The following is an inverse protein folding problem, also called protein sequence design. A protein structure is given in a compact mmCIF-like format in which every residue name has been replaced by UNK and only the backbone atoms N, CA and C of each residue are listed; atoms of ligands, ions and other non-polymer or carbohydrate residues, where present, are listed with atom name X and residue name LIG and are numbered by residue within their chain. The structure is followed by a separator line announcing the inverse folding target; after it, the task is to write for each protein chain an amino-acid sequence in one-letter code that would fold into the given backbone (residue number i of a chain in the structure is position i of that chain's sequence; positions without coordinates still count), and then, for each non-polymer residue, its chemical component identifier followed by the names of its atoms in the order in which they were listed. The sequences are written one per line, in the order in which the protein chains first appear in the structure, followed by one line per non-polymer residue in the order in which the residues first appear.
data_IF_882491112945
#
_entry.id   IF_882491112945
#
_cell.length_a   1.000
_cell.length_b   1.000
_cell.length_c   1.000
_cell.angle_alpha   90.00
_cell.angle_beta   90.00
_cell.angle_gamma   90.00
#
_symmetry.space_group_name_H-M   'P 1'
#
loop_
_entity.id
_entity.type
_entity.pdbx_description
1 polymer ?
#
# COMPACT_ATOMS: atom_id res chain seq x y z
N UNK A 1 24.50 -8.37 1.68
CA UNK A 1 24.18 -8.83 2.74
C UNK A 1 24.06 -10.24 2.90
N UNK A 2 22.68 -11.17 2.38
CA UNK A 2 22.53 -12.16 2.59
C UNK A 2 23.88 -13.10 2.00
N UNK A 3 24.96 -12.67 1.22
CA UNK A 3 25.80 -13.63 0.94
C UNK A 3 26.81 -13.31 1.79
N UNK A 4 26.97 -12.38 2.86
CA UNK A 4 28.30 -11.85 3.25
C UNK A 4 27.43 -12.70 4.85
N UNK A 5 26.79 -12.88 5.21
CA UNK A 5 26.13 -13.32 6.22
C UNK A 5 26.24 -14.87 6.33
N UNK A 6 26.44 -15.44 5.29
CA UNK A 6 26.37 -17.28 4.79
C UNK A 6 27.54 -17.21 4.55
N UNK A 7 28.65 -16.86 3.84
CA UNK A 7 30.37 -16.82 3.81
C UNK A 7 31.21 -15.92 4.44
N UNK A 8 31.96 -16.48 4.31
CA UNK A 8 33.26 -15.85 4.48
C UNK A 8 35.11 -16.16 3.97
N UNK A 9 35.06 -14.81 3.33
CA UNK A 9 36.41 -14.91 2.11
C UNK A 9 37.49 -15.91 3.14
N UNK A 10 37.68 -15.67 4.54
CA UNK A 10 38.87 -16.47 5.15
C UNK A 10 38.64 -17.56 5.29
N UNK A 11 37.57 -18.37 5.28
CA UNK A 11 36.84 -19.87 5.22
C UNK A 11 36.83 -20.84 3.72
N UNK A 12 37.32 -21.91 3.98
CA UNK A 12 36.77 -22.89 2.71
C UNK A 12 35.95 -22.75 1.82
N UNK A 13 35.31 -22.24 1.26
CA UNK A 13 34.20 -22.68 0.62
C UNK A 13 32.82 -23.48 0.83
N UNK A 14 33.74 -24.70 0.87
CA UNK A 14 33.04 -25.80 1.07
C UNK A 14 32.54 -25.88 2.73
N UNK A 15 32.76 -25.09 3.49
CA UNK A 15 32.23 -24.84 4.97
C UNK A 15 30.98 -23.75 5.03
N UNK A 16 31.07 -23.23 3.90
CA UNK A 16 29.83 -22.20 3.94
C UNK A 16 28.76 -22.79 4.25
N UNK A 17 27.62 -21.74 5.01
CA UNK A 17 26.51 -22.34 5.41
C UNK A 17 25.41 -22.22 3.81
N UNK A 18 25.77 -23.28 3.07
CA UNK A 18 24.81 -23.28 1.71
C UNK A 18 23.04 -23.52 1.97
N UNK A 19 23.37 -24.31 2.99
CA UNK A 19 21.63 -24.40 3.15
C UNK A 19 20.82 -23.20 3.61
N UNK A 20 21.44 -22.34 4.79
CA UNK A 20 21.14 -20.86 4.82
C UNK A 20 21.06 -20.18 3.90
N UNK A 21 22.14 -19.87 3.06
CA UNK A 21 22.15 -19.68 2.20
C UNK A 21 21.11 -19.81 0.98
N UNK A 22 20.90 -21.02 0.68
CA UNK A 22 19.80 -21.19 -0.39
C UNK A 22 18.41 -20.80 -0.34
N UNK A 23 18.30 -21.43 1.16
CA UNK A 23 16.67 -21.01 2.17
C UNK A 23 16.59 -19.50 1.81
N UNK A 24 17.37 -18.49 2.62
CA UNK A 24 17.03 -17.15 2.26
C UNK A 24 17.00 -16.79 1.24
N UNK A 25 17.53 -17.10 0.16
CA UNK A 25 17.83 -16.52 -1.12
C UNK A 25 16.26 -17.17 -2.03
N UNK A 26 15.89 -18.30 -1.75
CA UNK A 26 15.13 -18.98 -2.33
C UNK A 26 13.27 -17.96 -1.26
N UNK A 27 13.73 -17.89 -0.26
CA UNK A 27 12.61 -17.01 0.47
C UNK A 27 11.80 -15.99 -0.08
N UNK A 28 13.32 -15.30 -0.40
CA UNK A 28 13.22 -13.27 -1.07
C UNK A 28 13.01 -14.02 -2.39
N UNK A 29 13.76 -14.55 -3.21
CA UNK A 29 13.12 -14.41 -4.93
C UNK A 29 12.66 -15.45 -5.54
N UNK A 30 12.06 -16.65 -4.27
CA UNK A 30 10.96 -17.71 -5.12
C UNK A 30 11.75 -18.51 -6.05
N UNK A 31 12.87 -18.54 -5.96
CA UNK A 31 13.64 -19.19 -7.09
C UNK A 31 14.63 -19.93 -6.33
N UNK A 32 15.03 -21.11 -6.71
CA UNK A 32 16.20 -22.15 -6.50
C UNK A 32 17.51 -22.00 -6.90
N UNK A 33 18.40 -21.69 -6.22
CA UNK A 33 19.73 -22.01 -6.87
C UNK A 33 20.42 -23.21 -6.89
N UNK A 34 20.94 -23.76 -7.88
CA UNK A 34 21.68 -24.82 -8.08
C UNK A 34 23.21 -24.73 -8.15
N UNK A 35 24.22 -25.05 -7.30
CA UNK A 35 25.38 -24.81 -7.50
C UNK A 35 26.34 -25.82 -8.02
N UNK A 36 26.81 -26.54 -8.70
CA UNK A 36 27.69 -27.77 -8.87
C UNK A 36 28.26 -27.77 -7.93
N UNK A 37 28.41 -29.27 -7.36
CA UNK A 37 29.11 -29.54 -6.30
C UNK A 37 31.02 -29.55 -6.92
N UNK A 38 31.19 -30.14 -7.52
CA UNK A 38 32.68 -29.43 -8.96
C UNK A 38 33.36 -28.43 -8.66
N UNK A 39 32.53 -27.28 -8.78
CA UNK A 39 32.66 -26.01 -8.62
C UNK A 39 33.03 -25.26 -7.56
N UNK A 40 32.41 -25.57 -5.94
CA UNK A 40 32.22 -24.79 -4.97
C UNK A 40 33.52 -24.73 -4.14
N UNK A 41 34.84 -25.35 -4.81
CA UNK A 41 36.04 -25.83 -3.60
C UNK A 41 37.19 -24.74 -4.17
N UNK A 42 36.61 -24.27 -5.75
CA UNK A 42 37.26 -23.11 -6.24
C UNK A 42 36.17 -21.40 -6.10
N UNK A 43 35.01 -21.76 -5.33
CA UNK A 43 34.05 -21.07 -6.19
C UNK A 43 34.76 -19.31 -5.09
N UNK A 44 34.69 -18.18 -5.60
CA UNK A 44 35.07 -17.12 -5.17
C UNK A 44 33.78 -16.57 -4.61
N UNK A 45 33.57 -15.49 -3.48
CA UNK A 45 32.42 -14.85 -3.37
C UNK A 45 31.94 -14.14 -3.96
N UNK A 46 32.98 -13.37 -4.91
CA UNK A 46 32.32 -12.47 -5.98
C UNK A 46 31.66 -13.32 -7.03
N UNK A 47 32.24 -14.67 -7.55
CA UNK A 47 31.59 -15.39 -8.54
C UNK A 47 30.26 -15.96 -8.52
N UNK A 48 30.02 -16.42 -7.00
CA UNK A 48 29.00 -16.41 -6.38
C UNK A 48 28.16 -15.11 -6.64
N UNK A 49 28.50 -14.24 -5.80
CA UNK A 49 26.91 -13.25 -6.12
C UNK A 49 27.02 -12.96 -7.58
N UNK A 50 27.64 -12.99 -8.73
CA UNK A 50 27.08 -13.08 -9.57
C UNK A 50 26.13 -14.07 -10.50
N UNK A 51 27.14 -15.20 -9.94
CA UNK A 51 25.55 -16.52 -10.44
C UNK A 51 24.47 -15.96 -9.72
N UNK A 52 24.37 -16.01 -7.88
CA UNK A 52 23.14 -15.52 -7.64
C UNK A 52 22.07 -14.12 -8.05
N UNK A 53 23.10 -13.14 -8.11
CA UNK A 53 22.28 -11.88 -9.11
C UNK A 53 21.75 -12.46 -10.18
N UNK A 54 22.61 -12.54 -11.14
CA UNK A 54 21.96 -13.27 -12.49
C UNK A 54 20.92 -14.38 -12.28
N UNK A 55 20.54 -15.11 -11.53
CA UNK A 55 19.40 -15.72 -11.07
C UNK A 55 18.39 -15.02 -11.03
N UNK A 56 18.18 -13.87 -9.85
CA UNK A 56 17.14 -13.38 -9.50
C UNK A 56 17.17 -12.32 -10.69
N UNK A 57 18.16 -11.24 -11.53
CA UNK A 57 17.33 -10.94 -12.63
C UNK A 57 16.91 -11.68 -13.71
N UNK A 58 17.09 -13.17 -14.35
CA UNK A 58 16.06 -13.85 -14.42
C UNK A 58 14.57 -14.18 -14.03
N UNK A 59 14.75 -14.42 -13.03
CA UNK A 59 13.56 -14.23 -11.84
C UNK A 59 12.72 -13.39 -11.91
N UNK A 60 13.48 -11.94 -12.30
CA UNK A 60 12.83 -10.43 -12.25
C UNK A 60 12.32 -10.34 -13.83
N UNK A 61 12.63 -10.61 -14.63
CA UNK A 61 12.62 -10.75 -16.07
C UNK A 61 11.63 -11.25 -16.81
N UNK A 62 11.51 -12.71 -15.51
CA UNK A 62 10.25 -13.58 -15.80
C UNK A 62 8.80 -13.03 -15.14
N UNK A 63 9.02 -12.27 -14.33
CA UNK A 63 8.03 -11.81 -13.48
C UNK A 63 7.59 -10.76 -14.47
N UNK A 64 8.36 -9.36 -15.25
CA UNK A 64 8.10 -8.43 -16.06
C UNK A 64 7.23 -8.67 -17.14
N UNK A 65 7.33 -10.15 -17.77
CA UNK A 65 6.95 -10.68 -18.79
C UNK A 65 5.31 -11.30 -18.27
N UNK A 66 5.15 -11.80 -17.13
CA UNK A 66 4.06 -11.98 -16.78
C UNK A 66 2.69 -10.93 -16.47
N UNK A 67 3.73 -9.86 -16.11
CA UNK A 67 2.88 -8.93 -15.71
C UNK A 67 2.50 -8.03 -16.73
N UNK A 68 3.32 -7.84 -17.97
CA UNK A 68 3.71 -6.96 -18.76
C UNK A 68 4.05 -5.71 -18.18
N UNK A 69 4.44 -4.98 -18.68
CA UNK A 69 5.00 -3.55 -18.44
C UNK A 69 4.82 -2.20 -18.03
N UNK A 70 3.28 -2.19 -18.26
CA UNK A 70 2.19 -1.39 -17.36
C UNK A 70 1.82 -1.98 -15.73
N UNK A 71 1.67 -3.11 -16.01
CA UNK A 71 1.65 -3.80 -15.12
C UNK A 71 2.31 -3.89 -13.77
N UNK A 72 3.69 -4.59 -14.20
CA UNK A 72 5.08 -4.18 -13.60
C UNK A 72 5.52 -3.10 -12.86
N UNK A 73 5.23 -2.17 -13.93
CA UNK A 73 5.71 -0.65 -13.76
C UNK A 73 4.80 0.04 -12.19
N UNK A 74 3.11 -0.48 -12.37
CA UNK A 74 2.40 0.00 -11.41
C UNK A 74 3.00 -0.68 -9.79
N UNK A 75 2.78 -2.38 -10.46
CA UNK A 75 3.56 -2.66 -9.09
C UNK A 75 4.80 -2.47 -8.26
N UNK A 76 6.34 -2.06 -9.27
CA UNK A 76 7.22 -1.78 -8.89
C UNK A 76 7.23 -0.07 -7.60
N UNK A 77 5.83 1.08 -8.44
CA UNK A 77 5.56 2.14 -7.66
C UNK A 77 5.09 1.68 -6.45
N UNK A 78 4.18 0.42 -6.40
CA UNK A 78 3.09 0.03 -4.83
C UNK A 78 4.20 -0.20 -4.21
N UNK A 79 5.13 -0.94 -4.72
CA UNK A 79 6.46 -1.92 -3.78
C UNK A 79 7.00 -1.11 -3.11
N UNK A 80 7.44 -0.47 -4.02
CA UNK A 80 8.62 0.72 -3.51
C UNK A 80 7.85 1.62 -2.18
N UNK A 81 6.79 2.67 -3.05
CA UNK A 81 5.95 3.54 -1.75
C UNK A 81 5.54 2.89 -0.45
N UNK A 82 4.92 1.94 -0.73
CA UNK A 82 4.50 0.81 0.98
C UNK A 82 5.49 0.41 1.42
N UNK A 83 6.70 -0.02 0.90
CA UNK A 83 8.18 -0.24 1.68
C UNK A 83 8.91 0.94 2.54
N UNK A 84 9.00 1.88 2.08
CA UNK A 84 9.48 3.12 2.25
C UNK A 84 8.86 3.74 3.36
N UNK A 85 7.39 4.07 3.13
CA UNK A 85 6.34 4.50 3.90
C UNK A 85 6.44 3.74 5.50
N UNK A 86 5.92 2.51 5.29
CA UNK A 86 6.44 1.59 6.37
C UNK A 86 7.46 1.51 7.54
N UNK A 87 8.49 1.29 6.61
CA UNK A 87 9.95 1.08 6.97
C UNK A 87 10.24 2.65 7.65
N UNK A 88 9.89 4.01 6.99
CA UNK A 88 10.34 5.31 7.18
C UNK A 88 9.46 5.72 8.80
N UNK A 89 8.34 5.05 8.59
CA UNK A 89 7.39 5.22 9.81
C UNK A 89 8.12 4.69 11.31
N UNK A 90 8.63 3.15 11.30
CA UNK A 90 8.98 2.56 11.73
C UNK A 90 10.48 2.98 12.25
N UNK A 91 11.49 3.42 11.30
CA UNK A 91 12.17 4.00 11.81
C UNK A 91 12.33 5.54 12.41
N UNK A 92 11.28 6.28 12.45
CA UNK A 92 10.66 7.53 13.52
C UNK A 92 10.45 7.17 14.91
N UNK A 93 10.05 5.88 15.12
CA UNK A 93 9.42 5.32 16.44
C UNK A 93 10.79 5.09 17.48
N UNK A 94 12.10 4.18 16.52
CA UNK A 94 12.98 4.24 16.76
C UNK A 94 14.23 5.48 17.19
N UNK A 95 13.90 6.50 16.44
CA UNK A 95 14.59 7.70 16.57
C UNK A 95 13.54 8.21 17.88
N UNK A 96 12.49 7.86 17.85
CA UNK A 96 11.72 9.03 19.17
C UNK A 96 12.56 8.25 20.68
N UNK A 97 12.47 7.11 20.40
CA UNK A 97 13.09 5.87 21.31
C UNK A 97 14.37 5.98 21.72
N UNK A 98 15.17 6.24 21.06
CA UNK A 98 16.43 6.41 21.17
C UNK A 98 16.78 7.91 21.87
N UNK A 99 16.41 9.07 21.20
CA UNK A 99 16.13 10.35 21.69
C UNK A 99 15.71 10.47 23.30
N UNK A 100 15.29 9.06 23.77
CA UNK A 100 14.67 9.01 25.30
C UNK A 100 15.71 8.44 26.23
N UNK A 101 16.11 7.71 25.06
CA UNK A 101 17.20 6.36 25.74
C UNK A 101 18.58 7.57 25.93
N UNK A 102 19.01 8.10 25.11
CA UNK A 102 20.13 8.72 24.56
C UNK A 102 20.98 9.64 26.25
N UNK A 103 19.49 10.28 27.07
CA UNK A 103 20.32 11.05 28.16
C UNK A 103 20.86 9.60 29.31
N UNK A 104 20.59 8.39 29.33
CA UNK A 104 21.51 7.44 30.09
C UNK A 104 22.93 7.29 29.92
N UNK A 105 23.38 7.91 28.48
CA UNK A 105 24.31 7.77 27.99
C UNK A 105 25.69 8.57 28.96
N UNK A 106 24.84 10.12 28.96
CA UNK A 106 26.04 10.84 29.72
C UNK A 106 26.31 10.48 30.66
N UNK A 107 25.66 9.21 31.53
CA UNK A 107 26.41 8.84 32.90
C UNK A 107 27.46 8.27 32.67
N UNK A 108 27.72 7.45 31.31
CA UNK A 108 28.83 7.19 30.84
C UNK A 108 30.45 7.86 30.52
N UNK A 109 30.32 9.49 30.81
CA UNK A 109 31.27 10.38 30.08
C UNK A 109 31.14 10.48 28.79
N UNK A 110 29.96 10.18 28.04
CA UNK A 110 30.38 10.51 26.44
C UNK A 110 29.15 11.43 26.13
N UNK A 111 29.61 12.08 25.14
CA UNK A 111 28.30 13.29 24.41
C UNK A 111 27.20 12.40 24.33
N UNK A 112 26.15 12.94 24.47
CA UNK A 112 25.29 12.31 24.25
C UNK A 112 24.38 12.80 22.58
N UNK A 113 25.25 13.92 22.27
CA UNK A 113 24.69 14.39 21.01
C UNK A 113 25.87 13.48 19.93
N UNK A 114 26.82 12.98 20.26
CA UNK A 114 27.77 12.52 19.40
C UNK A 114 27.48 10.94 19.07
N UNK A 115 26.74 10.36 20.22
CA UNK A 115 25.98 9.07 20.37
C UNK A 115 24.99 8.53 19.50
N UNK A 116 23.89 9.73 19.96
CA UNK A 116 23.01 10.12 19.11
C UNK A 116 23.50 9.66 17.38
N UNK A 117 24.20 10.80 17.06
CA UNK A 117 24.59 10.76 15.59
C UNK A 117 24.95 9.29 15.23
N UNK A 118 25.98 8.53 15.85
CA UNK A 118 26.36 7.50 15.95
C UNK A 118 25.61 6.44 15.31
N UNK A 119 24.57 6.19 16.36
CA UNK A 119 23.38 5.36 16.38
C UNK A 119 21.80 5.43 15.51
N UNK A 120 21.97 6.95 15.51
CA UNK A 120 21.08 7.01 14.40
C UNK A 120 21.07 6.73 13.01
N UNK A 121 22.56 7.31 12.59
CA UNK A 121 23.32 6.87 11.43
C UNK A 121 23.15 5.12 11.13
N UNK A 122 23.64 4.25 11.96
CA UNK A 122 23.43 3.25 12.08
C UNK A 122 22.10 2.08 12.10
N UNK A 123 20.95 2.74 12.70
CA UNK A 123 19.35 2.44 12.56
C UNK A 123 19.08 3.04 11.12
N UNK A 124 19.43 4.49 10.57
CA UNK A 124 19.45 4.61 9.39
C UNK A 124 20.05 3.39 8.25
N UNK A 125 21.07 3.07 8.53
CA UNK A 125 21.55 2.39 7.09
C UNK A 125 21.05 0.71 7.59
N UNK A 126 20.67 0.50 8.90
CA UNK A 126 19.76 -1.27 8.78
C UNK A 126 18.64 -0.95 8.34
N UNK A 127 17.84 0.68 8.59
CA UNK A 127 16.49 0.83 7.83
C UNK A 127 16.31 0.84 6.11
N UNK A 128 17.57 1.10 5.12
CA UNK A 128 17.89 0.77 4.44
C UNK A 128 18.00 -0.46 3.80
N UNK A 129 18.98 -0.97 4.51
CA UNK A 129 18.70 -2.61 4.04
C UNK A 129 17.23 -3.25 4.24
N UNK A 130 16.77 -3.05 5.05
CA UNK A 130 15.10 -3.92 5.60
C UNK A 130 14.29 -2.99 4.28
N UNK A 131 14.19 -1.83 4.02
CA UNK A 131 13.76 -1.07 2.62
C UNK A 131 13.95 -2.25 1.43
N UNK A 132 15.26 -1.89 1.32
CA UNK A 132 15.74 -3.20 0.19
C UNK A 132 15.37 -4.33 0.27
N UNK A 133 15.56 -5.27 0.93
CA UNK A 133 14.65 -6.85 1.00
C UNK A 133 13.27 -7.12 1.57
N UNK A 134 12.98 -6.19 2.23
CA UNK A 134 11.20 -6.17 1.84
C UNK A 134 10.57 -5.90 0.65
N UNK A 135 11.03 -4.93 -0.03
CA UNK A 135 11.25 -4.22 -1.49
C UNK A 135 11.29 -5.67 -2.07
N UNK A 136 12.36 -6.31 -2.58
CA UNK A 136 12.62 -7.23 -3.17
C UNK A 136 12.00 -8.56 -3.07
N UNK A 137 11.57 -8.89 -1.72
CA UNK A 137 10.55 -10.02 -1.46
C UNK A 137 9.03 -9.85 -1.77
N UNK A 138 8.74 -8.75 -1.80
CA UNK A 138 7.55 -8.42 -1.77
C UNK A 138 7.10 -8.16 -3.81
N UNK A 139 8.20 -7.86 -4.44
CA UNK A 139 8.02 -7.73 -6.08
C UNK A 139 7.80 -9.17 -5.99
N UNK A 140 8.34 -10.09 -5.61
CA UNK A 140 8.17 -11.45 -5.95
C UNK A 140 6.57 -11.90 -5.92
N UNK A 141 6.34 -11.91 -4.35
CA UNK A 141 5.55 -12.56 -3.89
C UNK A 141 3.90 -11.72 -4.71
N UNK A 142 3.46 -10.39 -4.54
CA UNK A 142 3.10 -9.47 -4.80
C UNK A 142 2.04 -9.96 -6.18
N UNK A 143 0.40 -10.41 -5.81
CA UNK A 143 0.09 -11.02 -7.15
C UNK A 143 -0.84 -9.62 -7.36
N UNK A 144 -0.95 -9.14 -8.54
CA UNK A 144 -1.42 -7.98 -9.18
C UNK A 144 -2.97 -8.86 -8.96
N UNK A 145 -3.94 -8.46 -8.04
CA UNK A 145 -5.55 -8.68 -7.86
C UNK A 145 -6.09 -7.90 -8.99
N UNK A 146 -7.16 -8.74 -9.82
CA UNK A 146 -7.98 -7.97 -10.98
C UNK A 146 -8.21 -7.06 -10.48
N UNK A 147 -7.72 -5.81 -11.46
CA UNK A 147 -8.19 -4.50 -11.44
C UNK A 147 -9.77 -4.25 -11.38
N UNK A 148 -10.49 -4.65 -10.23
CA UNK A 148 -11.81 -4.02 -9.60
C UNK A 148 -11.91 -2.75 -10.73
N UNK A 149 -13.08 -2.84 -11.83
CA UNK A 149 -13.41 -1.48 -12.43
C UNK A 149 -14.36 -1.42 -11.53
N UNK A 150 -14.28 -0.35 -10.66
CA UNK A 150 -14.57 0.39 -10.13
C UNK A 150 -16.43 0.84 -10.69
N UNK A 151 -17.38 0.41 -9.99
CA UNK A 151 -18.84 0.03 -10.78
C UNK A 151 -19.10 1.60 -11.32
N UNK A 152 -18.93 2.14 -12.49
CA UNK A 152 -19.73 3.66 -12.96
C UNK A 152 -20.99 3.37 -12.55
N UNK A 153 -21.22 4.49 -11.72
CA UNK A 153 -22.87 4.09 -11.48
C UNK A 153 -23.89 4.44 -12.29
N UNK A 154 -24.15 3.30 -12.58
CA UNK A 154 -25.04 3.03 -13.64
C UNK A 154 -26.25 4.28 -13.33
N UNK A 155 -26.20 5.44 -14.31
CA UNK A 155 -27.03 6.45 -14.67
C UNK A 155 -28.54 5.46 -14.65
N UNK A 156 -29.71 6.03 -13.60
CA UNK A 156 -30.42 5.41 -13.62
C UNK A 156 -31.62 6.15 -14.58
N UNK A 157 -31.56 4.66 -15.78
CA UNK A 157 -32.63 5.40 -16.90
C UNK A 157 -33.82 5.19 -15.82
N UNK A 158 -34.84 6.66 -15.90
CA UNK A 158 -36.06 6.24 -15.42
C UNK A 158 -37.27 6.51 -16.72
N UNK A 159 -37.43 5.69 -16.85
CA UNK A 159 -38.86 5.27 -17.81
C UNK A 159 -39.68 6.40 -17.60
N UNK A 160 -40.22 6.84 -18.27
CA UNK A 160 -41.50 8.24 -18.17
C UNK A 160 -42.79 6.92 -17.85
N UNK A 161 -43.46 7.03 -16.58
CA UNK A 161 -44.68 6.50 -16.38
C UNK A 161 -46.03 7.02 -17.02
N UNK A 162 -46.46 6.41 -18.15
CA UNK A 162 -47.80 6.91 -18.56
C UNK A 162 -48.98 6.79 -17.54
N UNK A 163 -49.70 7.36 -17.27
CA UNK A 163 -50.97 8.35 -16.98
C UNK A 163 -51.28 6.97 -16.11
N UNK A 164 -51.85 7.11 -14.91
CA UNK A 164 -53.37 6.17 -14.27
C UNK A 164 -54.11 7.13 -14.14
N UNK A 165 -55.62 6.97 -14.39
CA UNK A 165 -56.57 7.23 -13.98
C UNK A 165 -57.37 6.59 -12.30
N UNK A 166 -58.40 7.38 -11.81
CA UNK A 166 -59.46 7.28 -11.21
C UNK A 166 -59.13 6.36 -9.72
N UNK A 167 -59.42 7.22 -8.56
CA UNK A 167 -59.95 6.89 -7.45
C UNK A 167 -61.37 6.46 -7.14
N UNK A 168 -61.21 5.43 -6.07
CA UNK A 168 -62.38 5.59 -4.76
C UNK A 168 -62.91 4.11 -4.01
N UNK A 169 -63.49 4.02 -2.72
CA UNK A 169 -62.86 4.21 -1.79
C UNK A 169 -62.78 3.16 -0.50
N UNK A 170 -62.13 3.15 0.76
CA UNK A 170 -62.35 3.12 2.02
C UNK A 170 -62.79 1.68 2.79
N UNK A 171 -62.22 0.84 3.30
CA UNK A 171 -62.50 -0.18 4.58
C UNK A 171 -61.55 -0.39 5.54
N UNK A 172 -61.31 0.00 7.12
CA UNK A 172 -60.69 0.36 7.53
C UNK A 172 -60.27 -1.44 8.21
N UNK A 173 -58.95 -1.42 9.10
CA UNK A 173 -58.51 -2.00 10.14
C UNK A 173 -57.00 -2.27 9.78
N UNK A 174 -56.33 -2.30 11.01
CA UNK A 174 -54.60 -2.45 11.36
C UNK A 174 -53.52 -2.09 10.99
N UNK A 175 -52.77 -1.34 11.76
CA UNK A 175 -51.95 -0.32 12.08
C UNK A 175 -50.69 -0.57 10.99
N UNK A 176 -50.53 0.77 10.10
CA UNK A 176 -49.22 0.64 8.80
C UNK A 176 -48.10 1.31 9.63
N UNK A 177 -46.68 0.95 9.43
CA UNK A 177 -45.64 1.00 9.30
C UNK A 177 -45.64 2.60 9.11
N UNK A 178 -44.60 3.13 9.72
CA UNK A 178 -44.12 4.61 9.59
C UNK A 178 -43.56 4.99 8.41
N UNK A 179 -43.91 5.84 7.39
CA UNK A 179 -43.45 5.86 6.27
C UNK A 179 -42.93 7.44 6.42
N UNK A 180 -41.58 7.42 6.07
CA UNK A 180 -40.71 9.11 5.96
C UNK A 180 -41.80 10.15 5.41
N UNK A 181 -41.91 11.18 5.81
CA UNK A 181 -42.09 12.25 6.12
C UNK A 181 -41.36 13.25 5.31
N UNK A 182 -41.46 13.18 3.82
CA UNK A 182 -40.82 13.98 2.68
C UNK A 182 -40.88 15.31 3.13
N UNK A 183 -39.79 15.95 3.51
CA UNK A 183 -39.47 17.74 3.40
C UNK A 183 -39.65 18.34 2.31
N UNK A 184 -41.32 18.95 2.51
CA UNK A 184 -41.14 20.04 1.28
C UNK A 184 -40.29 20.54 0.39
N UNK A 185 -40.08 20.75 -0.66
CA UNK A 185 -39.19 21.45 -1.26
C UNK A 185 -39.20 22.68 -0.60
N UNK A 186 -38.47 23.91 0.27
CA UNK A 186 -37.85 25.18 0.34
C UNK A 186 -38.34 26.22 -0.93
N UNK A 187 -39.31 26.73 -1.28
CA UNK A 187 -39.42 27.96 -1.66
C UNK A 187 -38.08 28.62 -1.95
N UNK A 188 -37.38 28.87 -3.20
CA UNK A 188 -35.68 29.25 -2.85
C UNK A 188 -36.81 31.38 -3.45
N UNK A 189 -36.15 32.02 -2.67
CA UNK A 189 -36.12 33.54 -2.46
C UNK A 189 -36.36 34.37 -3.96
N UNK A 190 -35.83 33.62 -4.79
CA UNK A 190 -36.05 33.87 -6.52
C UNK A 190 -36.92 33.46 -7.55
N UNK A 191 -37.32 32.73 -6.79
CA UNK A 191 -38.10 31.48 -7.56
C UNK A 191 -39.27 31.92 -7.59
N UNK A 192 -40.08 31.44 -8.64
CA UNK A 192 -41.87 31.69 -8.87
C UNK A 192 -42.31 31.43 -8.10
N UNK A 193 -43.62 33.12 -7.75
CA UNK A 193 -44.11 32.91 -6.37
C UNK A 193 -45.41 31.36 -6.74
N UNK A 194 -45.81 30.82 -5.75
CA UNK A 194 -46.56 29.68 -5.61
C UNK A 194 -47.86 30.51 -6.08
N UNK A 195 -48.55 31.63 -5.81
CA UNK A 195 -49.73 32.27 -5.67
C UNK A 195 -50.11 32.46 -7.13
N UNK A 196 -49.21 32.29 -8.25
CA UNK A 196 -49.37 32.33 -9.51
C UNK A 196 -49.52 33.79 -10.05
N UNK A 197 -48.83 34.81 -9.58
CA UNK A 197 -48.79 36.31 -9.64
C UNK A 197 -47.60 36.31 -10.77
N UNK A 198 -47.29 35.67 -11.46
CA UNK A 198 -45.88 35.73 -12.20
C UNK A 198 -45.12 36.51 -12.28
N UNK A 199 -44.59 36.91 -10.29
CA UNK A 199 -43.31 37.47 -9.79
C UNK A 199 -42.32 36.79 -9.18
N UNK A 200 -41.12 36.79 -8.71
CA UNK A 200 -40.62 36.37 -8.13
C UNK A 200 -41.29 36.34 -6.90
N UNK A 201 -40.59 35.29 -5.58
CA UNK A 201 -41.37 35.14 -4.51
C UNK A 201 -40.99 36.23 -3.17
N UNK A 202 -39.68 36.79 -3.74
CA UNK A 202 -39.63 37.68 -2.50
C UNK A 202 -40.23 39.23 -2.96
N UNK A 203 -40.53 38.85 -4.24
CA UNK A 203 -41.65 40.77 -4.61
C UNK A 203 -43.14 40.34 -4.48
N UNK A 204 -43.61 39.19 -3.92
CA UNK A 204 -45.20 38.84 -3.84
C UNK A 204 -44.93 38.05 -2.36
N UNK A 205 -45.36 36.67 -2.28
CA UNK A 205 -45.48 36.26 -0.64
C UNK A 205 -44.50 36.37 0.13
N UNK A 206 -43.00 36.09 -0.72
CA UNK A 206 -41.96 36.23 0.32
C UNK A 206 -41.65 38.19 0.50
N UNK A 207 -42.36 39.23 0.19
CA UNK A 207 -41.65 39.89 0.75
C UNK A 207 -42.09 40.53 1.86
N UNK A 208 -43.06 40.30 2.90
CA UNK A 208 -43.41 40.10 4.10
C UNK A 208 -42.91 38.65 4.95
N UNK A 209 -42.38 37.93 4.60
CA UNK A 209 -42.15 37.03 5.36
C UNK A 209 -40.38 36.55 5.47
#
# INVERSE_FOLDING_TARGET
DILLRHTDSNVNPENWDWQALKGEFNIIFLTDTTIPKEKIPKMKQEELLDTLLDKAKEKLAWREQELGEDGFNELLRFVLMATIDRNWRDHLYELDDLRQGISLRAYAQKDPLIEYKHESRKTYEDMRIEVAKNASSLIFRAQPGPRQRRPQPTREYKPSAIAQPAAQPAAQGAPAARRPVVAGKKIGRNDPCPCGSGKKYKKCCGRNA
#
